data_IF_207264629953
#
_entry.id   IF_207264629953
#
_cell.length_a   1.000
_cell.length_b   1.000
_cell.length_c   1.000
_cell.angle_alpha   90.00
_cell.angle_beta   90.00
_cell.angle_gamma   90.00
#
_symmetry.space_group_name_H-M   'P 1'
#
loop_
_entity.id
_entity.type
_entity.pdbx_description
1 polymer ?
#
# COMPACT_ATOMS: atom_id res chain seq x y z
N UNK A 1 -2.31 12.88 7.10
CA UNK A 1 -3.85 13.07 6.20
C UNK A 1 -4.04 12.56 4.98
N UNK A 2 -3.31 12.26 4.50
CA UNK A 2 -3.42 11.22 3.16
C UNK A 2 -3.02 9.57 3.04
N UNK A 3 -1.97 9.50 4.13
CA UNK A 3 -1.69 8.34 4.53
C UNK A 3 -2.88 7.27 4.86
N UNK A 4 -2.73 5.78 3.99
CA UNK A 4 -3.28 4.97 4.41
C UNK A 4 -3.78 4.24 5.68
N UNK A 5 -2.43 4.63 6.96
CA UNK A 5 -2.30 4.69 8.22
C UNK A 5 -3.72 5.59 8.99
N UNK A 6 -3.93 6.40 8.75
CA UNK A 6 -4.49 7.65 9.22
C UNK A 6 -6.11 6.88 9.15
N UNK A 7 -6.79 6.98 10.17
CA UNK A 7 -8.56 6.32 9.95
C UNK A 7 -9.17 7.79 9.62
N UNK A 8 -10.19 7.60 8.99
CA UNK A 8 -11.05 8.73 8.76
C UNK A 8 -11.79 9.80 9.47
N UNK A 9 -11.59 9.01 11.06
CA UNK A 9 -11.60 9.91 11.84
C UNK A 9 -10.85 10.99 12.16
N UNK A 10 -9.03 10.31 12.16
CA UNK A 10 -8.14 11.32 12.56
C UNK A 10 -8.11 12.18 11.23
N UNK A 11 -8.42 11.88 10.03
CA UNK A 11 -8.34 12.48 8.84
C UNK A 11 -9.35 13.47 8.53
N UNK A 12 -10.33 13.97 9.52
CA UNK A 12 -11.11 15.31 9.01
C UNK A 12 -10.84 16.11 9.64
N UNK A 13 -10.62 16.29 11.08
CA UNK A 13 -9.80 17.91 11.43
C UNK A 13 -8.94 18.11 10.43
N UNK A 14 -7.81 17.82 10.32
CA UNK A 14 -6.62 17.74 9.44
C UNK A 14 -7.31 18.04 7.84
N UNK A 15 -8.11 17.34 7.22
CA UNK A 15 -8.40 17.92 6.24
C UNK A 15 -9.53 19.08 6.01
N UNK A 16 -10.43 19.45 7.21
CA UNK A 16 -11.29 20.65 7.85
C UNK A 16 -10.01 21.75 7.92
N UNK A 17 -8.79 22.02 8.29
CA UNK A 17 -7.88 22.70 8.11
C UNK A 17 -6.79 22.93 7.01
N UNK A 18 -6.88 21.74 6.14
CA UNK A 18 -6.52 21.94 4.83
C UNK A 18 -7.21 22.63 4.01
N UNK A 19 -8.89 22.67 4.34
CA UNK A 19 -9.76 23.10 3.12
C UNK A 19 -10.05 24.80 3.61
N UNK A 20 -10.25 24.75 4.85
CA UNK A 20 -10.59 26.58 5.49
C UNK A 20 -8.93 27.30 5.07
N UNK A 21 -7.90 26.87 4.35
CA UNK A 21 -6.64 27.65 3.90
C UNK A 21 -6.94 27.88 2.29
N UNK A 22 -7.65 27.14 1.73
CA UNK A 22 -7.35 27.53 -0.06
C UNK A 22 -9.02 28.76 -0.25
N UNK A 23 -8.12 29.57 -0.87
CA UNK A 23 -9.26 30.76 -1.02
C UNK A 23 -9.84 30.35 -2.23
N UNK A 24 -11.27 30.98 -1.99
CA UNK A 24 -12.39 30.34 -2.60
C UNK A 24 -13.41 28.87 -2.19
N UNK A 25 -12.81 28.31 -1.43
CA UNK A 25 -13.68 27.10 -1.16
C UNK A 25 -14.57 27.43 0.13
N UNK A 26 -15.56 27.16 -0.08
CA UNK A 26 -16.68 28.00 0.77
C UNK A 26 -16.99 26.31 1.71
N UNK A 27 -16.43 25.97 2.59
CA UNK A 27 -16.62 24.62 3.49
C UNK A 27 -18.42 24.04 3.53
N UNK A 28 -19.16 23.42 3.32
CA UNK A 28 -20.37 23.80 3.29
C UNK A 28 -20.55 23.32 4.99
N UNK A 29 -21.49 23.74 5.68
CA UNK A 29 -22.25 23.61 6.80
C UNK A 29 -23.10 21.64 7.06
N UNK A 30 -22.15 21.11 8.07
CA UNK A 30 -22.50 19.37 7.78
C UNK A 30 -21.36 18.99 6.67
N UNK A 31 -20.30 19.31 6.68
CA UNK A 31 -18.94 18.20 6.30
C UNK A 31 -18.45 17.10 7.49
N UNK A 32 -19.12 16.44 7.62
CA UNK A 32 -18.58 15.65 8.45
C UNK A 32 -18.12 14.24 8.05
N UNK A 33 -17.89 13.02 8.91
CA UNK A 33 -17.28 11.91 8.07
C UNK A 33 -18.43 11.05 6.98
N UNK A 34 -19.49 11.14 7.47
CA UNK A 34 -20.78 10.26 7.25
C UNK A 34 -20.96 11.18 5.51
N UNK A 35 -20.38 12.19 5.00
CA UNK A 35 -20.49 12.98 3.99
C UNK A 35 -19.48 13.26 3.07
N UNK A 36 -18.02 12.34 3.52
CA UNK A 36 -17.47 12.10 2.51
C UNK A 36 -16.85 11.16 1.65
N UNK A 37 -16.90 11.41 0.20
CA UNK A 37 -16.27 10.05 -0.89
C UNK A 37 -15.16 10.25 -1.10
N UNK A 38 -14.19 9.21 -1.15
CA UNK A 38 -12.49 9.27 -1.05
C UNK A 38 -12.23 8.49 -2.23
N UNK A 39 -11.20 8.78 -3.40
CA UNK A 39 -11.08 8.24 -4.27
C UNK A 39 -9.35 8.30 -4.02
N UNK A 40 -8.88 6.73 -3.56
CA UNK A 40 -7.35 6.92 -3.28
C UNK A 40 -7.04 6.16 -4.64
N UNK A 41 -6.12 7.10 -5.00
CA UNK A 41 -5.01 6.34 -6.26
C UNK A 41 -3.63 6.10 -5.73
N UNK A 42 -3.12 5.46 -5.08
CA UNK A 42 -1.64 4.66 -4.88
C UNK A 42 -0.99 4.02 -6.19
N UNK A 43 0.27 3.72 -6.17
CA UNK A 43 1.15 3.32 -7.08
C UNK A 43 1.41 1.62 -6.74
N UNK A 44 1.61 1.13 -7.37
CA UNK A 44 2.46 -0.21 -7.06
C UNK A 44 3.60 0.26 -6.76
N UNK A 45 4.35 -0.87 -5.67
CA UNK A 45 5.87 -0.64 -6.36
C UNK A 45 6.44 -1.70 -7.53
N UNK A 46 7.62 -1.39 -8.09
CA UNK A 46 8.80 -1.99 -9.21
C UNK A 46 10.28 -1.48 -8.51
N UNK A 47 10.65 -2.36 -9.33
CA UNK A 47 11.73 -2.40 -9.32
C UNK A 47 12.96 -1.13 -9.11
N UNK A 48 12.33 -0.22 -9.28
CA UNK A 48 13.41 1.19 -9.62
C UNK A 48 13.03 1.96 -8.15
N UNK A 49 11.75 2.03 -7.63
CA UNK A 49 11.33 2.43 -6.27
C UNK A 49 10.93 1.53 -5.06
N UNK A 50 11.44 0.20 -5.42
CA UNK A 50 11.23 -0.92 -3.82
C UNK A 50 11.90 -0.23 -2.74
N UNK A 51 10.77 0.02 -1.88
CA UNK A 51 11.41 0.20 -0.47
C UNK A 51 11.11 -0.81 0.41
N UNK A 52 11.61 -1.61 1.21
CA UNK A 52 11.27 -2.43 2.53
C UNK A 52 10.64 -1.79 3.72
N UNK A 53 11.07 -0.84 3.54
CA UNK A 53 10.52 0.05 5.02
C UNK A 53 9.10 0.34 4.89
N UNK A 54 8.85 1.02 3.33
CA UNK A 54 7.56 1.14 3.34
C UNK A 54 6.43 0.57 3.11
N UNK A 55 6.98 -0.81 2.09
CA UNK A 55 6.00 -2.16 2.77
C UNK A 55 6.12 -3.16 3.90
N UNK A 56 6.53 -2.71 4.22
CA UNK A 56 6.43 -2.73 6.06
C UNK A 56 5.06 -2.05 6.91
N UNK A 57 5.28 -0.70 6.73
CA UNK A 57 4.16 0.36 6.85
C UNK A 57 3.02 0.45 6.11
N UNK A 58 2.55 -0.69 5.01
CA UNK A 58 1.42 -0.20 4.59
C UNK A 58 0.48 -0.89 5.02
N UNK A 59 -0.89 -0.10 4.79
CA UNK A 59 -2.08 -0.26 5.36
C UNK A 59 -2.80 -1.11 4.69
N UNK A 60 -2.39 -1.17 3.23
CA UNK A 60 -3.89 -1.56 2.07
C UNK A 60 -2.68 -3.03 1.79
N UNK A 61 -3.48 -4.18 2.12
CA UNK A 61 -3.26 -5.46 1.35
C UNK A 61 -4.32 -5.96 0.10
N UNK A 62 -4.30 -6.92 -0.10
CA UNK A 62 -4.93 -7.82 -1.12
C UNK A 62 -4.56 -9.10 -0.40
N UNK A 63 -6.15 -9.73 0.09
CA UNK A 63 -6.66 -11.08 0.44
C UNK A 63 -5.96 -12.04 -0.64
N UNK A 64 -5.18 -12.77 -1.19
CA UNK A 64 -4.64 -13.92 -1.53
C UNK A 64 -5.83 -14.93 -1.69
N UNK A 65 -5.78 -15.77 -2.82
CA UNK A 65 -6.68 -17.21 -3.02
C UNK A 65 -7.13 -17.86 -2.17
N UNK A 66 -5.87 -17.95 -1.43
CA UNK A 66 -5.40 -18.88 -0.64
C UNK A 66 -5.18 -18.72 0.92
N UNK A 67 -5.78 -17.22 1.65
CA UNK A 67 -6.20 -17.08 2.39
C UNK A 67 -4.50 -15.88 3.13
N UNK A 68 -3.90 -15.83 2.36
CA UNK A 68 -2.30 -14.83 2.51
C UNK A 68 -2.76 -13.54 2.32
N UNK A 69 -2.40 -12.47 3.54
CA UNK A 69 -2.24 -10.68 3.11
C UNK A 69 -0.99 -10.32 2.68
N UNK A 70 -1.06 -10.10 1.17
CA UNK A 70 -0.43 -9.63 0.40
C UNK A 70 -0.34 -8.04 0.10
N UNK A 71 1.11 -7.26 0.83
CA UNK A 71 0.84 -6.21 0.67
C UNK A 71 0.37 -5.39 -0.58
N UNK A 72 -0.18 -4.83 -1.05
CA UNK A 72 -0.61 -4.21 -2.31
C UNK A 72 0.67 -3.42 -2.86
N UNK A 73 1.35 -2.87 -2.70
CA UNK A 73 2.49 -2.17 -2.84
C UNK A 73 3.38 -3.51 -3.67
N UNK A 74 4.02 -4.55 -3.42
CA UNK A 74 4.40 -5.55 -3.74
C UNK A 74 3.73 -6.31 -4.20
N UNK A 75 2.69 -6.50 -4.74
CA UNK A 75 1.57 -7.47 -5.31
C UNK A 75 2.12 -7.76 -6.59
N UNK A 76 1.92 -6.54 -7.33
CA UNK A 76 2.31 -6.94 -9.32
C UNK A 76 3.65 -7.25 -9.13
N UNK A 77 4.90 -7.14 -8.37
CA UNK A 77 5.88 -7.11 -8.14
C UNK A 77 6.01 -8.98 -7.87
N UNK A 78 6.02 -9.36 -7.32
CA UNK A 78 5.65 -11.10 -6.63
C UNK A 78 4.83 -11.74 -6.51
N UNK A 79 3.74 -11.51 -6.91
CA UNK A 79 2.50 -12.44 -6.70
C UNK A 79 1.08 -12.27 -7.99
N UNK A 80 1.36 -11.26 -8.56
CA UNK A 80 0.37 -11.52 -9.85
C UNK A 80 0.86 -12.50 -10.69
N UNK A 81 -0.18 -13.06 -11.02
CA UNK A 81 -0.09 -13.69 -12.30
C UNK A 81 1.12 -14.88 -12.33
N UNK A 82 2.04 -15.55 -13.05
CA UNK A 82 3.04 -16.20 -12.76
C UNK A 82 4.22 -15.68 -12.17
N UNK A 83 4.23 -14.30 -11.38
CA UNK A 83 4.92 -13.81 -10.50
C UNK A 83 5.49 -14.99 -9.65
N UNK A 84 4.81 -15.16 -8.86
CA UNK A 84 5.05 -16.12 -7.88
C UNK A 84 5.41 -17.26 -7.56
N UNK A 85 5.15 -17.98 -8.84
CA UNK A 85 5.90 -19.64 -9.33
C UNK A 85 7.15 -19.19 -9.47
N UNK A 86 7.83 -17.85 -10.63
CA UNK A 86 9.22 -17.31 -10.52
C UNK A 86 9.87 -17.10 -8.92
N UNK A 87 9.26 -16.48 -7.88
CA UNK A 87 9.32 -16.11 -6.96
C UNK A 87 9.77 -17.50 -6.04
N UNK A 88 9.23 -18.59 -6.16
CA UNK A 88 9.19 -19.95 -5.86
C UNK A 88 10.53 -20.26 -6.53
N UNK A 89 10.67 -20.30 -7.62
CA UNK A 89 11.81 -21.26 -7.90
C UNK A 89 13.28 -20.31 -7.86
N UNK A 90 13.14 -18.57 -7.15
CA UNK A 90 14.19 -18.16 -6.98
C UNK A 90 14.42 -18.75 -5.87
N UNK A 91 13.44 -18.75 -4.85
CA UNK A 91 13.58 -19.11 -2.96
C UNK A 91 14.60 -20.67 -3.42
N UNK A 92 14.04 -21.40 -4.04
CA UNK A 92 14.80 -22.90 -4.57
C UNK A 92 16.13 -22.66 -4.69
N UNK A 93 16.52 -21.96 -5.82
CA UNK A 93 17.99 -21.84 -5.89
C UNK A 93 18.67 -21.03 -5.46
N UNK A 94 18.11 -20.34 -4.50
CA UNK A 94 19.06 -19.60 -3.32
C UNK A 94 19.28 -20.64 -2.07
N UNK A 95 18.32 -21.59 -1.89
CA UNK A 95 18.15 -22.47 -1.26
C UNK A 95 19.51 -23.40 -1.24
N UNK A 96 19.38 -23.86 -2.24
CA UNK A 96 20.84 -24.79 -3.47
C UNK A 96 21.60 -24.19 -3.81
N UNK A 97 22.14 -22.63 -3.33
CA UNK A 97 23.24 -22.04 -3.48
C UNK A 97 23.57 -21.86 -2.03
N UNK A 98 22.94 -22.12 -1.16
CA UNK A 98 23.45 -21.63 0.35
C UNK A 98 23.48 -23.02 0.93
N UNK A 99 23.25 -24.20 0.62
CA UNK A 99 23.42 -25.59 0.79
C UNK A 99 24.44 -26.52 0.00
N UNK A 100 24.82 -25.78 -1.19
CA UNK A 100 26.02 -26.18 -2.04
C UNK A 100 27.11 -25.19 -1.84
N UNK A 101 27.22 -24.12 -0.52
CA UNK A 101 28.59 -23.90 -0.25
C UNK A 101 29.54 -23.57 -1.16
N UNK A 102 29.09 -22.80 -2.03
CA UNK A 102 30.61 -21.99 -2.94
C UNK A 102 30.82 -20.52 -2.64
N UNK A 103 31.57 -20.63 -2.07
CA UNK A 103 32.65 -19.69 -1.25
C UNK A 103 33.32 -19.08 -2.54
#
# INVERSE_FOLDING_TARGET
LFSTAASPTSSEMSLKQLLCCLPQVNVPEGMGYENIFRVIIMQFLDRHNFDVRSVKKTCVHIVHPDGRIIPFDTFNLFYRDEKERLLAKQREVETLVQLGGIS
#
